data_IF_054409872724
#
_entry.id   IF_054409872724
#
_cell.length_a   1.000
_cell.length_b   1.000
_cell.length_c   1.000
_cell.angle_alpha   90.00
_cell.angle_beta   90.00
_cell.angle_gamma   90.00
#
_symmetry.space_group_name_H-M   'P 1'
#
loop_
_entity.id
_entity.type
_entity.pdbx_description
1 polymer ?
#
# COMPACT_ATOMS: atom_id res chain seq x y z
N UNK A 1 -13.15 19.55 -7.86
CA UNK A 1 -11.85 19.13 -7.17
C UNK A 1 -12.08 17.53 -7.35
N UNK A 2 -10.76 16.41 -7.73
CA UNK A 2 -11.30 15.31 -7.96
C UNK A 2 -10.63 14.92 -6.34
N UNK A 3 -11.38 13.60 -5.97
CA UNK A 3 -11.16 13.23 -4.58
C UNK A 3 -9.67 12.90 -4.41
N UNK A 4 -8.43 13.53 -4.14
CA UNK A 4 -7.28 13.37 -3.59
C UNK A 4 -7.16 12.76 -2.75
N UNK A 5 -7.99 12.89 -1.70
CA UNK A 5 -8.46 12.45 -0.29
C UNK A 5 -9.05 11.29 0.20
N UNK A 6 -9.11 10.47 0.84
CA UNK A 6 -9.91 9.70 1.64
C UNK A 6 -9.60 9.20 2.99
N UNK A 7 -10.85 8.57 3.47
CA UNK A 7 -10.73 8.31 5.10
C UNK A 7 -10.29 7.14 5.35
N UNK A 8 -9.71 6.86 6.51
CA UNK A 8 -9.31 5.64 7.21
C UNK A 8 -9.71 5.88 8.66
N UNK A 9 -10.56 4.89 9.16
CA UNK A 9 -11.27 4.71 10.16
C UNK A 9 -9.89 4.94 11.53
N UNK A 10 -10.10 5.25 12.50
CA UNK A 10 -9.45 5.64 13.57
C UNK A 10 -8.20 6.68 13.21
N UNK A 11 -8.24 7.04 12.16
CA UNK A 11 -7.47 8.64 11.82
C UNK A 11 -8.02 10.19 11.90
N UNK A 12 -7.84 10.87 12.27
CA UNK A 12 -7.91 12.46 12.32
C UNK A 12 -7.85 13.30 10.88
N UNK A 13 -7.01 12.62 10.70
CA UNK A 13 -6.43 13.30 8.99
C UNK A 13 -6.77 12.65 7.82
N UNK A 14 -7.42 13.10 6.92
CA UNK A 14 -7.23 12.59 5.44
C UNK A 14 -6.22 11.53 5.05
N UNK A 15 -6.42 10.37 3.93
CA UNK A 15 -4.92 10.37 3.68
C UNK A 15 -5.33 10.60 1.95
N UNK A 16 -3.93 10.75 1.44
CA UNK A 16 -4.35 10.91 0.13
C UNK A 16 -3.98 9.69 -0.88
N UNK A 17 -4.99 9.75 -1.41
CA UNK A 17 -5.16 8.33 -2.02
C UNK A 17 -3.58 7.69 -3.49
N UNK A 18 -2.91 8.10 -3.41
CA UNK A 18 -1.80 8.06 -3.79
C UNK A 18 -0.53 7.74 -2.65
N UNK A 19 0.09 6.87 -1.84
CA UNK A 19 0.53 6.60 -0.75
C UNK A 19 2.45 6.07 -1.36
N UNK A 20 3.08 7.34 -0.82
CA UNK A 20 4.42 7.49 -1.19
C UNK A 20 5.48 5.80 -0.64
N UNK A 21 5.84 5.36 -1.05
CA UNK A 21 7.01 4.07 -0.24
C UNK A 21 8.13 4.64 -0.84
N UNK A 22 8.85 4.52 -0.06
CA UNK A 22 9.76 4.85 0.43
C UNK A 22 11.37 4.37 -0.19
N UNK A 23 10.76 3.06 -0.05
CA UNK A 23 12.29 2.00 -0.49
C UNK A 23 12.75 1.91 -1.71
N UNK A 24 12.75 2.62 -2.59
CA UNK A 24 13.10 3.31 -3.90
C UNK A 24 14.67 4.23 -3.81
N UNK A 25 14.34 4.85 -2.59
CA UNK A 25 15.20 6.10 -2.55
C UNK A 25 16.33 6.02 -1.80
N UNK A 26 18.14 5.82 -2.49
CA UNK A 26 18.62 5.12 -1.38
C UNK A 26 19.64 6.30 -0.84
N UNK A 27 19.52 7.65 -1.13
CA UNK A 27 20.03 8.32 0.15
C UNK A 27 18.78 9.58 -0.18
N UNK A 28 19.30 10.75 1.11
CA UNK A 28 18.20 11.93 1.00
C UNK A 28 18.36 12.70 -0.06
N UNK A 29 19.58 12.86 -0.95
CA UNK A 29 19.59 13.71 -1.78
C UNK A 29 18.65 13.45 -2.97
N UNK A 30 18.71 12.01 -3.01
CA UNK A 30 17.72 11.49 -4.21
C UNK A 30 16.28 11.25 -4.00
N UNK A 31 15.84 11.61 -2.61
CA UNK A 31 14.34 11.26 -1.93
C UNK A 31 13.78 12.55 -1.96
N UNK A 32 14.43 13.55 -1.58
CA UNK A 32 13.89 14.78 -1.62
C UNK A 32 13.27 15.57 -2.55
N UNK A 33 13.59 15.44 -3.77
CA UNK A 33 13.53 16.33 -4.87
C UNK A 33 11.73 15.68 -5.42
N UNK A 34 11.85 14.30 -4.79
CA UNK A 34 10.80 13.26 -5.39
C UNK A 34 9.50 13.54 -4.18
N UNK A 35 10.04 13.58 -3.26
CA UNK A 35 9.25 13.99 -1.97
C UNK A 35 8.52 14.94 -1.62
N UNK A 36 9.75 16.04 -2.01
CA UNK A 36 9.31 17.87 -2.13
C UNK A 36 7.75 17.84 -3.42
N UNK A 37 7.70 17.11 -4.61
CA UNK A 37 7.06 17.52 -5.57
C UNK A 37 5.95 16.53 -5.16
N UNK A 38 5.89 15.02 -4.67
CA UNK A 38 5.01 14.77 -4.31
C UNK A 38 3.84 15.14 -3.09
N UNK A 39 4.39 15.69 -2.20
CA UNK A 39 4.15 16.45 -0.74
C UNK A 39 3.55 18.04 -1.47
N UNK A 40 4.22 18.62 -2.68
CA UNK A 40 3.24 19.85 -3.11
C UNK A 40 2.29 19.48 -4.23
N UNK A 41 2.18 18.49 -4.72
CA UNK A 41 1.31 18.05 -4.95
C UNK A 41 -0.50 17.90 -4.46
N UNK A 42 0.05 17.77 -3.01
CA UNK A 42 -1.30 17.21 -2.22
C UNK A 42 -0.75 15.57 -1.11
N UNK A 43 -0.21 15.02 -1.75
CA UNK A 43 0.43 13.85 -1.69
C UNK A 43 0.62 14.05 0.22
N UNK A 44 0.53 13.38 0.88
CA UNK A 44 0.60 13.45 2.59
C UNK A 44 0.77 12.15 3.21
N UNK A 45 0.67 11.07 2.51
CA UNK A 45 0.99 9.84 3.29
C UNK A 45 2.04 9.32 2.60
N UNK A 46 3.31 8.33 3.75
CA UNK A 46 4.26 8.18 3.30
C UNK A 46 4.57 6.83 4.18
N UNK A 47 4.99 5.77 2.96
CA UNK A 47 5.01 3.88 3.72
C UNK A 47 6.87 3.65 3.52
N UNK A 48 6.84 3.32 4.98
CA UNK A 48 8.45 2.58 5.06
C UNK A 48 7.82 1.76 6.23
N UNK A 49 8.82 0.76 6.15
CA UNK A 49 8.92 -0.40 7.01
C UNK A 49 10.54 -0.96 7.37
N UNK A 50 10.41 -1.14 8.48
CA UNK A 50 11.65 -1.93 9.52
C UNK A 50 12.61 -2.34 9.16
N UNK A 51 12.35 -3.43 8.49
CA UNK A 51 13.21 -4.05 7.61
C UNK A 51 13.84 -3.82 6.17
N UNK A 52 13.62 -2.43 5.76
CA UNK A 52 13.82 -1.11 4.54
C UNK A 52 15.49 -0.75 5.33
N UNK A 53 15.57 -1.12 7.00
CA UNK A 53 16.80 -0.44 7.26
C UNK A 53 16.49 0.97 8.14
N UNK A 54 17.34 1.16 9.21
CA UNK A 54 17.14 2.28 9.69
C UNK A 54 18.05 3.33 9.30
N UNK A 55 18.42 3.64 8.18
CA UNK A 55 19.02 4.35 6.82
C UNK A 55 17.69 4.86 6.40
N UNK A 56 16.72 3.90 5.94
CA UNK A 56 15.21 4.30 5.31
C UNK A 56 14.39 5.23 6.45
N UNK A 57 14.68 4.75 7.30
CA UNK A 57 13.74 5.32 8.43
C UNK A 57 13.96 6.65 8.49
N UNK A 58 15.68 6.70 9.23
CA UNK A 58 16.52 8.18 9.30
C UNK A 58 16.25 9.13 8.20
N UNK A 59 15.92 9.01 6.88
CA UNK A 59 15.72 9.68 6.18
C UNK A 59 14.87 10.37 5.29
N UNK A 60 13.46 9.85 5.83
CA UNK A 60 11.91 9.95 5.90
C UNK A 60 12.17 11.15 7.25
N UNK A 61 12.82 10.77 9.03
CA UNK A 61 12.53 11.58 9.63
C UNK A 61 13.12 12.65 9.33
N UNK A 62 14.59 13.03 8.95
CA UNK A 62 15.21 13.75 8.48
C UNK A 62 14.19 14.81 7.81
N UNK A 63 13.43 14.10 6.06
CA UNK A 63 12.67 15.58 5.50
C UNK A 63 11.81 15.93 6.68
N UNK A 64 10.87 15.00 7.45
CA UNK A 64 9.72 15.69 8.04
C UNK A 64 10.30 16.51 8.76
N UNK A 65 11.29 16.55 9.60
CA UNK A 65 11.90 17.40 10.41
C UNK A 65 11.97 18.86 9.52
N UNK A 66 13.63 18.65 8.33
CA UNK A 66 13.39 19.80 7.45
C UNK A 66 12.27 20.64 7.12
N UNK A 67 11.46 20.13 6.67
CA UNK A 67 10.18 20.76 6.21
C UNK A 67 9.74 20.95 7.21
N UNK A 68 9.62 20.35 8.62
CA UNK A 68 8.61 21.18 9.85
C UNK A 68 7.19 20.53 9.27
N UNK A 69 7.01 19.77 8.71
CA UNK A 69 6.01 18.99 8.33
C UNK A 69 4.81 17.85 9.19
N UNK A 70 5.55 16.86 9.80
CA UNK A 70 5.14 16.03 10.39
C UNK A 70 3.69 15.86 10.59
N UNK A 71 3.05 17.15 11.10
CA UNK A 71 1.63 17.23 11.27
C UNK A 71 0.73 16.73 10.31
N UNK A 72 1.12 17.55 8.86
CA UNK A 72 0.59 17.30 8.00
C UNK A 72 0.47 16.03 7.05
N UNK A 73 1.46 15.07 7.84
CA UNK A 73 1.99 13.87 7.08
C UNK A 73 1.13 12.53 7.77
N UNK A 74 1.00 11.99 6.80
CA UNK A 74 0.55 10.35 7.45
C UNK A 74 1.87 9.72 7.61
N UNK A 75 2.00 9.19 8.31
CA UNK A 75 3.23 8.34 8.13
C UNK A 75 2.95 7.18 8.73
N UNK A 76 3.40 5.48 7.70
CA UNK A 76 3.06 4.51 8.02
C UNK A 76 4.37 3.80 8.25
N UNK A 77 4.50 2.92 9.40
CA UNK A 77 5.92 2.15 9.89
C UNK A 77 4.69 0.39 9.66
N UNK A 78 6.27 -0.31 8.99
CA UNK A 78 5.60 -1.61 9.34
C UNK A 78 6.95 -2.60 9.78
N UNK A 79 6.49 -3.29 10.71
CA UNK A 79 7.38 -3.96 11.23
C UNK A 79 6.76 -5.81 11.69
N UNK A 80 7.35 -6.06 12.55
CA UNK A 80 6.90 -7.80 12.65
C UNK A 80 6.81 -8.71 11.35
N UNK A 81 8.23 -8.21 10.90
CA UNK A 81 8.69 -9.20 9.64
C UNK A 81 8.89 -10.41 10.00
N UNK A 82 8.63 -11.86 9.62
CA UNK A 82 9.36 -13.23 9.77
C UNK A 82 10.98 -13.09 9.64
N UNK A 83 11.76 -13.74 10.31
CA UNK A 83 11.19 -14.58 11.70
C UNK A 83 10.66 -13.77 12.55
N UNK A 84 11.00 -12.37 12.72
CA UNK A 84 11.08 -11.56 13.72
C UNK A 84 9.44 -11.11 14.08
N UNK A 85 8.42 -12.15 13.87
CA UNK A 85 6.97 -11.96 13.56
C UNK A 85 6.11 -12.81 14.92
N UNK A 86 5.91 -11.42 16.32
CA UNK A 86 5.62 -11.94 17.46
C UNK A 86 5.12 -10.66 18.37
N UNK A 87 4.77 -10.45 19.38
CA UNK A 87 4.33 -9.84 20.19
C UNK A 87 5.03 -8.22 20.73
N UNK A 88 6.53 -9.08 21.29
CA UNK A 88 7.46 -8.52 21.88
C UNK A 88 8.31 -7.89 20.88
N UNK A 89 8.88 -8.77 19.44
CA UNK A 89 9.42 -8.08 18.33
C UNK A 89 8.46 -6.83 17.60
N UNK A 90 7.43 -6.81 17.80
CA UNK A 90 6.09 -5.78 16.86
C UNK A 90 6.68 -4.94 17.91
N UNK A 91 6.45 -4.31 19.04
CA UNK A 91 6.69 -3.70 20.01
C UNK A 91 7.97 -2.81 20.13
N UNK A 92 9.29 -4.07 20.18
CA UNK A 92 10.74 -3.28 20.24
C UNK A 92 10.78 -2.74 18.83
N UNK A 93 10.60 -3.17 17.64
CA UNK A 93 10.38 -2.99 16.26
C UNK A 93 9.41 -1.47 15.62
N UNK A 94 8.30 -1.15 16.66
CA UNK A 94 7.99 -0.09 16.49
C UNK A 94 8.61 0.57 17.39
N UNK A 95 8.90 0.67 18.56
CA UNK A 95 10.04 1.77 19.37
C UNK A 95 11.08 2.45 18.31
N UNK A 96 11.97 0.96 17.88
CA UNK A 96 13.16 1.47 17.07
C UNK A 96 13.11 2.37 16.11
N UNK A 97 11.57 1.85 15.03
CA UNK A 97 11.24 2.88 13.69
C UNK A 97 10.80 4.23 14.48
N UNK A 98 10.26 4.40 15.84
CA UNK A 98 9.85 5.67 15.67
C UNK A 98 11.48 6.70 16.41
N UNK A 99 11.85 6.25 16.92
CA UNK A 99 13.70 6.20 17.68
C UNK A 99 14.71 6.96 16.32
N UNK A 100 14.54 5.81 14.95
CA UNK A 100 14.96 6.20 14.17
C UNK A 100 14.67 7.41 12.97
N UNK A 101 12.96 7.33 12.67
CA UNK A 101 12.49 8.86 12.82
C UNK A 101 12.71 10.32 13.29
N UNK A 102 13.14 9.52 14.46
CA UNK A 102 12.58 10.71 15.98
C UNK A 102 11.67 11.87 15.74
N UNK A 103 10.85 10.76 15.89
CA UNK A 103 9.13 10.94 15.94
C UNK A 103 8.16 10.28 17.31
N UNK A 104 7.53 10.65 17.94
CA UNK A 104 6.65 10.08 19.37
C UNK A 104 5.91 9.34 18.76
N UNK A 105 4.89 9.30 17.54
CA UNK A 105 4.15 8.39 17.27
C UNK A 105 4.14 8.14 15.64
N UNK A 106 3.39 7.00 15.28
CA UNK A 106 2.98 7.18 13.66
C UNK A 106 1.61 6.89 13.64
N UNK A 107 1.30 7.29 12.60
CA UNK A 107 -0.33 7.10 12.02
C UNK A 107 -0.92 5.55 11.86
N UNK A 108 -0.24 5.21 10.95
CA UNK A 108 -0.47 4.16 10.67
C UNK A 108 0.39 3.18 11.36
N UNK A 109 0.22 1.40 11.46
CA UNK A 109 0.96 0.79 11.73
C UNK A 109 0.73 -0.34 10.99
N UNK A 110 1.63 -0.73 10.56
CA UNK A 110 1.24 -2.76 9.53
C UNK A 110 2.09 -3.44 10.15
N UNK A 111 1.07 -4.61 10.49
CA UNK A 111 2.11 -5.94 10.60
C UNK A 111 2.86 -6.06 9.44
N UNK A 112 3.77 -6.62 9.48
CA UNK A 112 4.57 -6.51 8.27
C UNK A 112 4.11 -8.22 7.31
N UNK A 113 4.27 -9.31 8.04
CA UNK A 113 3.67 -10.33 7.89
C UNK A 113 2.70 -11.33 9.14
N UNK A 114 1.70 -12.24 8.97
CA UNK A 114 1.49 -13.01 10.02
C UNK A 114 2.54 -14.16 10.09
N UNK A 115 1.76 -14.19 11.24
CA UNK A 115 2.47 -15.77 11.89
C UNK A 115 1.44 -16.27 12.43
N UNK A 116 1.29 -17.64 11.86
CA UNK A 116 0.05 -18.61 12.33
C UNK A 116 0.48 -19.46 13.49
N UNK A 117 1.50 -19.34 14.14
CA UNK A 117 1.64 -19.77 15.17
C UNK A 117 1.24 -19.38 16.66
N UNK A 118 1.01 -18.28 16.49
CA UNK A 118 0.56 -17.08 17.27
C UNK A 118 -1.09 -16.79 17.37
N UNK A 119 -1.36 -16.93 18.63
CA UNK A 119 -2.75 -15.94 18.37
C UNK A 119 -2.99 -15.27 18.06
N UNK A 120 -4.35 -14.61 17.22
CA UNK A 120 -4.41 -12.87 17.26
C UNK A 120 -4.78 -12.52 18.43
N UNK A 121 -5.44 -12.92 19.34
CA UNK A 121 -5.52 -11.87 20.47
C UNK A 121 -4.10 -11.48 20.76
N UNK A 122 -3.13 -11.97 20.72
CA UNK A 122 -1.91 -11.43 21.59
C UNK A 122 -1.32 -10.59 20.66
N UNK A 123 -1.88 -9.98 18.93
CA UNK A 123 -1.06 -9.00 18.29
C UNK A 123 -2.66 -8.30 18.57
N UNK A 124 -3.42 -8.73 18.87
CA UNK A 124 -4.54 -7.41 18.86
C UNK A 124 -4.61 -6.51 20.14
N UNK A 125 -4.17 -7.63 21.45
CA UNK A 125 -3.99 -6.53 22.33
C UNK A 125 -2.60 -6.15 22.70
N UNK A 126 -1.57 -6.04 21.93
CA UNK A 126 -0.41 -5.29 21.95
C UNK A 126 -0.71 -4.26 21.10
N UNK A 127 -0.97 -4.18 20.09
CA UNK A 127 -1.46 -3.10 19.47
C UNK A 127 -2.71 -2.08 19.75
N UNK A 128 -3.61 -2.65 20.45
CA UNK A 128 -4.43 -1.69 21.07
C UNK A 128 -3.73 -1.44 22.28
N UNK A 129 -2.52 -1.85 23.31
CA UNK A 129 -1.57 -1.08 23.97
C UNK A 129 -0.93 -0.01 23.38
N UNK A 130 -0.28 -0.02 22.09
CA UNK A 130 0.41 0.97 21.33
C UNK A 130 -0.71 1.84 21.15
N UNK A 131 -1.77 1.73 20.58
CA UNK A 131 -2.49 3.26 20.29
C UNK A 131 -3.59 4.02 22.08
N UNK A 132 -3.33 2.85 23.12
CA UNK A 132 -3.30 3.45 24.22
C UNK A 132 -2.36 4.62 24.41
N UNK A 133 -1.53 4.16 24.08
CA UNK A 133 0.18 4.33 24.75
C UNK A 133 0.17 6.01 23.89
N UNK A 134 -0.52 6.29 22.54
CA UNK A 134 -0.31 6.91 21.44
C UNK A 134 1.01 6.99 20.77
N UNK A 135 1.33 5.86 20.66
CA UNK A 135 2.33 5.39 19.60
C UNK A 135 1.76 5.45 18.53
N UNK A 136 0.30 4.71 18.18
CA UNK A 136 -0.13 4.42 16.95
C UNK A 136 -1.46 4.75 16.83
N UNK A 137 -2.08 5.41 15.90
CA UNK A 137 -3.46 5.85 15.39
C UNK A 137 -4.62 4.42 15.61
N UNK A 138 -4.03 4.03 13.78
CA UNK A 138 -4.52 2.74 13.27
C UNK A 138 -3.68 1.70 13.00
N UNK A 139 -4.08 0.45 12.65
CA UNK A 139 -3.32 -0.38 12.61
C UNK A 139 -4.01 -1.59 11.75
N UNK A 140 -3.43 -2.35 10.72
CA UNK A 140 -4.09 -3.37 10.08
C UNK A 140 -2.86 -4.62 9.76
N UNK A 141 -2.90 -5.19 8.97
CA UNK A 141 -1.97 -7.05 8.68
C UNK A 141 -1.49 -6.25 7.31
N UNK A 142 -0.25 -6.27 6.67
CA UNK A 142 0.07 -6.35 5.50
C UNK A 142 0.41 -8.37 5.00
N UNK A 143 0.11 -8.20 4.37
CA UNK A 143 0.21 -10.29 3.83
C UNK A 143 -0.76 -10.56 4.80
N UNK A 144 -1.62 -10.10 5.56
CA UNK A 144 -2.52 -11.30 6.14
C UNK A 144 -3.87 -11.77 4.94
N UNK A 145 -4.17 -13.23 5.54
CA UNK A 145 -5.18 -13.36 4.79
C UNK A 145 -6.04 -12.87 5.35
N UNK A 146 -7.86 -12.62 4.72
CA UNK A 146 -8.87 -11.69 5.04
C UNK A 146 -9.55 -12.31 6.36
N UNK A 147 -9.63 -13.78 5.99
CA UNK A 147 -9.88 -14.74 7.46
C UNK A 147 -9.02 -14.73 8.38
N UNK A 148 -7.89 -14.33 8.59
CA UNK A 148 -6.90 -13.93 9.56
C UNK A 148 -7.07 -12.28 10.05
N UNK A 149 -7.41 -11.54 9.47
CA UNK A 149 -8.31 -10.56 9.95
C UNK A 149 -9.52 -10.66 10.25
N UNK A 150 -10.48 -10.83 9.80
CA UNK A 150 -11.81 -11.59 10.49
C UNK A 150 -11.81 -11.90 11.97
N UNK A 151 -10.98 -13.01 11.86
CA UNK A 151 -10.47 -13.57 13.06
C UNK A 151 -10.53 -12.32 14.17
N UNK A 152 -9.28 -11.53 13.82
CA UNK A 152 -8.75 -10.27 14.93
C UNK A 152 -9.85 -9.72 14.86
N UNK A 153 -10.45 -9.27 13.80
CA UNK A 153 -11.59 -8.35 14.33
C UNK A 153 -12.96 -8.46 15.01
N UNK A 154 -13.20 -10.02 15.15
CA UNK A 154 -14.06 -10.55 15.64
C UNK A 154 -13.70 -10.58 17.22
N UNK A 155 -12.24 -10.78 17.47
CA UNK A 155 -11.52 -10.87 19.01
C UNK A 155 -11.65 -9.68 19.53
N UNK A 156 -11.07 -8.81 18.60
CA UNK A 156 -11.29 -7.27 18.78
C UNK A 156 -12.33 -6.91 19.54
N UNK A 157 -13.57 -7.20 18.58
CA UNK A 157 -15.05 -6.74 19.20
C UNK A 157 -15.85 -7.52 20.38
N UNK A 158 -15.41 -8.70 20.64
CA UNK A 158 -15.65 -9.61 21.72
C UNK A 158 -15.09 -8.63 23.11
N UNK A 159 -13.87 -7.97 22.38
CA UNK A 159 -13.12 -7.62 24.31
C UNK A 159 -13.23 -5.69 24.09
N UNK A 160 -14.17 -5.10 22.79
CA UNK A 160 -13.93 -3.74 23.14
C UNK A 160 -12.81 -3.20 22.77
N UNK A 161 -11.67 -3.91 21.94
CA UNK A 161 -11.30 -3.41 21.27
C UNK A 161 -11.09 -2.66 20.29
N UNK A 162 -9.84 -1.77 19.59
CA UNK A 162 -10.25 -1.26 18.39
C UNK A 162 -9.61 -2.91 17.25
N UNK A 163 -10.12 -2.53 16.08
CA UNK A 163 -9.90 -3.52 15.68
C UNK A 163 -8.96 -3.21 14.44
N UNK A 164 -8.65 -4.52 13.22
CA UNK A 164 -7.83 -3.86 12.09
C UNK A 164 -8.84 -3.11 11.22
N UNK A 165 -8.31 -2.20 10.49
CA UNK A 165 -9.37 -1.72 9.70
C UNK A 165 -8.96 -1.25 8.19
N UNK A 166 -7.61 -1.86 8.07
CA UNK A 166 -6.92 -1.59 6.89
C UNK A 166 -6.13 -3.35 6.59
N UNK A 167 -5.90 -3.50 5.19
CA UNK A 167 -4.59 -4.35 5.20
C UNK A 167 -3.75 -3.56 3.78
N UNK A 168 -2.62 -4.22 3.52
CA UNK A 168 -1.65 -3.47 2.60
C UNK A 168 -0.99 -5.40 1.79
N UNK A 169 -2.02 -5.49 1.13
CA UNK A 169 -2.10 -7.11 0.08
C UNK A 169 -1.64 -6.62 -1.39
N UNK A 170 -1.46 -6.97 -2.01
CA UNK A 170 -1.37 -6.92 -3.26
C UNK A 170 -2.44 -6.39 -4.61
N UNK A 171 -2.40 -5.67 -4.50
CA UNK A 171 -3.65 -5.67 -5.80
C UNK A 171 -3.29 -4.50 -6.99
N UNK A 172 -3.06 -5.21 -8.17
CA UNK A 172 -2.93 -4.47 -9.46
C UNK A 172 -3.82 -4.75 -10.55
N UNK A 173 -4.07 -4.41 -11.36
CA UNK A 173 -4.88 -4.57 -12.92
C UNK A 173 -4.61 -5.81 -13.49
N UNK A 174 -2.89 -6.00 -13.69
CA UNK A 174 -2.22 -7.60 -13.78
C UNK A 174 -2.25 -8.37 -12.71
N UNK A 175 -2.82 -9.43 -12.66
CA UNK A 175 -2.82 -10.44 -11.68
C UNK A 175 -1.48 -11.41 -11.50
N UNK A 176 -0.96 -10.56 -10.28
CA UNK A 176 0.06 -11.56 -9.76
C UNK A 176 0.06 -12.98 -9.69
N UNK A 177 0.81 -13.77 -10.08
CA UNK A 177 0.81 -15.22 -10.55
C UNK A 177 1.44 -15.88 -9.72
N UNK A 178 3.22 -15.70 -9.35
CA UNK A 178 3.70 -15.84 -8.74
C UNK A 178 4.31 -15.00 -7.61
N UNK A 179 4.26 -15.03 -6.37
CA UNK A 179 4.27 -13.79 -5.52
C UNK A 179 5.88 -13.48 -5.38
N UNK A 180 6.07 -12.28 -5.51
CA UNK A 180 7.61 -11.48 -5.77
C UNK A 180 8.13 -11.93 -4.56
N UNK A 181 8.16 -12.05 -3.56
CA UNK A 181 8.32 -12.37 -2.36
C UNK A 181 7.43 -13.66 -1.37
N UNK A 182 8.29 -14.50 -0.72
CA UNK A 182 7.91 -15.56 0.21
C UNK A 182 6.68 -14.90 0.86
N UNK A 183 5.36 -15.60 1.18
CA UNK A 183 4.15 -15.50 1.98
C UNK A 183 3.63 -14.48 1.61
N UNK A 184 3.73 -13.81 0.62
CA UNK A 184 3.04 -12.52 -0.18
C UNK A 184 1.21 -12.92 -0.57
N UNK A 185 0.44 -12.26 -0.26
CA UNK A 185 -1.18 -12.10 0.04
C UNK A 185 -1.56 -11.04 -0.93
N UNK A 186 -2.45 -11.20 -2.75
CA UNK A 186 -3.03 -10.87 -3.23
C UNK A 186 -4.43 -11.09 -2.67
N UNK A 187 -5.31 -9.75 -2.93
CA UNK A 187 -7.04 -9.34 -3.21
C UNK A 187 -7.53 -9.18 -4.40
N UNK A 188 -6.77 -10.04 -5.27
CA UNK A 188 -7.18 -9.80 -6.63
C UNK A 188 -8.81 -10.67 -7.15
N UNK A 189 -8.83 -11.50 -6.67
CA UNK A 189 -9.90 -12.45 -6.73
C UNK A 189 -11.27 -11.61 -6.25
N UNK A 190 -12.75 -11.92 -7.23
CA UNK A 190 -13.49 -11.19 -7.04
C UNK A 190 -14.19 -11.24 -4.66
N UNK A 191 -14.07 -12.27 -4.83
CA UNK A 191 -14.31 -12.66 -3.11
C UNK A 191 -13.98 -11.81 -2.23
N UNK A 192 -12.49 -11.97 -2.30
CA UNK A 192 -11.73 -11.10 -1.59
C UNK A 192 -12.03 -9.50 -1.90
N UNK A 193 -12.29 -8.72 -2.90
CA UNK A 193 -12.58 -7.55 -2.98
C UNK A 193 -14.10 -7.01 -2.36
N UNK A 194 -14.90 -8.15 -2.68
CA UNK A 194 -16.45 -8.13 -2.13
C UNK A 194 -16.20 -8.23 -0.47
N UNK A 195 -15.23 -8.81 0.13
CA UNK A 195 -15.32 -9.06 1.39
C UNK A 195 -14.86 -7.70 1.98
N UNK A 196 -13.77 -7.03 1.28
CA UNK A 196 -13.17 -6.17 1.74
C UNK A 196 -14.52 -4.76 1.65
N UNK A 197 -15.35 -4.62 0.65
CA UNK A 197 -16.17 -3.37 0.32
C UNK A 197 -16.98 -4.15 1.37
N UNK A 198 -17.68 -5.33 1.66
CA UNK A 198 -18.79 -5.73 3.35
C UNK A 198 -17.84 -5.03 4.20
N UNK A 199 -16.93 -5.39 4.88
CA UNK A 199 -16.21 -5.13 5.65
C UNK A 199 -15.77 -3.55 5.91
N UNK A 200 -15.91 -2.99 4.91
CA UNK A 200 -15.15 -1.98 5.47
C UNK A 200 -13.97 -1.53 5.81
N UNK A 201 -12.95 -2.20 5.35
CA UNK A 201 -11.99 -2.43 5.83
C UNK A 201 -10.45 -1.56 4.41
N UNK A 202 -10.30 -0.59 4.03
CA UNK A 202 -8.87 0.14 3.30
C UNK A 202 -8.29 -0.58 3.15
N UNK A 203 -7.70 -0.34 1.68
CA UNK A 203 -6.58 -0.85 1.05
C UNK A 203 -5.32 -0.27 0.51
N UNK A 204 -4.35 -0.85 0.90
CA UNK A 204 -3.06 0.15 0.96
C UNK A 204 -2.18 -1.33 -0.19
N UNK A 205 -2.69 -1.25 -1.32
CA UNK A 205 -2.14 -2.27 -2.40
C UNK A 205 -0.72 -1.62 -2.80
N UNK A 206 0.14 -2.45 -1.89
CA UNK A 206 1.77 -2.34 -2.95
C UNK A 206 1.37 -3.21 -4.31
N UNK A 207 3.03 -2.24 -5.36
CA UNK A 207 2.99 -3.36 -6.54
C UNK A 207 1.69 -2.70 -7.47
N UNK A 208 1.18 -1.85 -7.29
CA UNK A 208 0.15 -1.50 -7.20
C UNK A 208 -0.31 -0.86 -8.64
N UNK A 209 0.55 -0.29 -9.86
CA UNK A 209 0.98 -0.82 -10.97
C UNK A 209 1.89 -1.90 -11.90
N UNK A 210 1.78 -2.74 -10.95
CA UNK A 210 2.54 -4.27 -11.50
C UNK A 210 3.77 -4.14 -11.91
N UNK A 211 4.65 -3.35 -11.19
CA UNK A 211 6.04 -3.10 -11.35
C UNK A 211 6.20 -2.73 -13.09
N UNK A 212 5.47 -1.57 -13.56
CA UNK A 212 5.14 -1.39 -14.87
C UNK A 212 4.77 -2.52 -15.57
N UNK A 213 4.05 -2.97 -15.54
CA UNK A 213 3.43 -4.62 -16.76
C UNK A 213 3.21 -3.78 -18.06
N UNK A 214 2.21 -2.82 -17.57
CA UNK A 214 1.38 -2.22 -19.06
C UNK A 214 2.21 -1.00 -19.67
N UNK A 215 3.73 -1.32 -19.61
CA UNK A 215 4.19 0.07 -20.52
C UNK A 215 5.67 -1.07 -20.58
N UNK A 216 5.81 -1.79 -20.34
CA UNK A 216 6.70 -2.82 -20.31
C UNK A 216 7.39 -4.30 -20.76
N UNK A 217 5.69 -4.76 -20.45
CA UNK A 217 5.69 -6.28 -21.32
C UNK A 217 5.82 -6.33 -22.48
N UNK A 218 6.35 -7.18 -22.74
CA UNK A 218 6.30 -7.45 -24.49
C UNK A 218 6.63 -9.41 -24.16
N UNK A 219 5.14 -10.43 -24.99
CA UNK A 219 5.58 -11.54 -25.15
C UNK A 219 6.82 -12.21 -25.88
N UNK A 220 7.59 -11.31 -26.27
CA UNK A 220 8.45 -12.11 -26.78
C UNK A 220 10.18 -11.34 -25.79
N UNK A 221 9.75 -10.63 -25.27
CA UNK A 221 10.83 -9.96 -24.26
C UNK A 221 10.81 -10.51 -22.66
N UNK A 222 11.69 -11.43 -22.43
CA UNK A 222 11.66 -12.41 -20.82
C UNK A 222 13.05 -11.87 -20.33
N UNK A 223 13.78 -11.00 -20.52
CA UNK A 223 15.02 -10.56 -20.00
C UNK A 223 14.90 -10.08 -18.38
N UNK A 224 13.69 -9.34 -18.02
CA UNK A 224 13.51 -9.38 -16.78
C UNK A 224 12.17 -10.39 -15.97
N UNK A 225 13.34 -10.88 -15.31
CA UNK A 225 12.89 -12.36 -14.32
C UNK A 225 11.98 -11.91 -13.67
N UNK A 226 11.90 -11.09 -12.47
CA UNK A 226 10.53 -10.72 -11.81
C UNK A 226 9.46 -10.27 -13.05
N UNK A 227 9.42 -9.61 -13.87
CA UNK A 227 8.34 -9.40 -14.74
C UNK A 227 7.75 -10.40 -15.04
N UNK A 228 8.71 -11.58 -15.81
CA UNK A 228 8.35 -12.37 -16.32
C UNK A 228 7.53 -13.95 -15.74
N UNK A 229 7.79 -14.15 -14.60
CA UNK A 229 8.30 -14.94 -13.69
C UNK A 229 6.52 -14.75 -12.57
N UNK A 230 6.13 -12.86 -12.21
CA UNK A 230 4.97 -12.76 -11.45
C UNK A 230 4.13 -12.41 -12.52
N UNK A 231 4.49 -11.85 -13.26
CA UNK A 231 3.19 -11.34 -14.20
C UNK A 231 2.90 -11.89 -15.74
N UNK A 232 3.48 -12.50 -16.11
CA UNK A 232 3.54 -13.02 -17.56
C UNK A 232 2.54 -14.05 -17.46
N UNK A 233 1.30 -14.37 -17.95
CA UNK A 233 0.17 -14.91 -17.91
C UNK A 233 -0.73 -14.67 -19.47
N UNK A 234 -1.53 -15.53 -19.91
CA UNK A 234 -2.38 -15.08 -21.52
C UNK A 234 -3.57 -13.96 -20.95
N UNK A 235 -3.77 -14.31 -19.83
CA UNK A 235 -4.87 -13.57 -19.34
C UNK A 235 -4.38 -11.97 -18.75
N UNK A 236 -3.40 -11.92 -18.06
CA UNK A 236 -2.71 -10.35 -17.92
C UNK A 236 -2.45 -9.54 -19.40
N UNK A 237 -1.76 -10.88 -20.38
CA UNK A 237 -1.69 -10.02 -22.09
C UNK A 237 -2.92 -9.45 -22.30
N UNK A 238 -3.94 -10.25 -22.64
CA UNK A 238 -5.21 -10.22 -22.70
C UNK A 238 -5.86 -8.76 -22.13
N UNK A 239 -5.57 -8.49 -20.82
CA UNK A 239 -5.56 -6.86 -20.23
C UNK A 239 -4.55 -6.19 -20.43
N UNK A 240 -4.08 -6.33 -20.75
CA UNK A 240 -2.56 -5.30 -22.15
C UNK A 240 -3.64 -4.57 -23.27
N UNK A 241 -3.68 -5.85 -23.87
CA UNK A 241 -4.12 -5.73 -24.83
C UNK A 241 -5.65 -4.60 -24.98
N UNK A 242 -6.76 -4.94 -23.42
CA UNK A 242 -8.30 -3.80 -23.34
C UNK A 242 -7.37 -3.19 -23.07
N UNK A 243 -6.09 -2.71 -22.24
CA UNK A 243 -5.50 -1.05 -21.77
C UNK A 243 -4.77 -0.35 -23.20
N UNK A 244 -5.04 -1.22 -23.85
CA UNK A 244 -3.92 -0.28 -25.06
C UNK A 244 -5.10 0.20 -25.98
N UNK A 245 -5.77 -0.44 -26.55
CA UNK A 245 -7.02 0.05 -26.74
C UNK A 245 -8.00 0.83 -25.96
N UNK A 246 -8.65 0.68 -24.64
CA UNK A 246 -8.76 1.88 -24.29
C UNK A 246 -7.86 2.99 -24.35
N UNK A 247 -6.78 3.14 -24.09
CA UNK A 247 -5.14 3.86 -23.89
C UNK A 247 -5.72 4.68 -25.74
N UNK A 248 -5.37 3.97 -26.62
CA UNK A 248 -5.67 4.49 -27.95
C UNK A 248 -7.19 5.30 -28.24
N UNK A 249 -8.34 4.71 -27.62
CA UNK A 249 -9.40 5.55 -28.08
C UNK A 249 -9.93 6.91 -27.03
N UNK A 250 -8.91 6.70 -25.92
CA UNK A 250 -9.28 7.75 -25.08
C UNK A 250 -7.75 8.82 -24.32
N UNK A 251 -6.92 8.48 -25.42
CA UNK A 251 -5.60 9.26 -25.11
C UNK A 251 -4.63 9.21 -23.84
N UNK A 252 -5.18 8.05 -22.92
CA UNK A 252 -4.75 7.93 -21.71
C UNK A 252 -3.82 7.17 -21.94
N UNK A 253 -2.50 7.16 -21.30
CA UNK A 253 -1.60 6.20 -20.91
C UNK A 253 -1.94 5.12 -20.30
N UNK A 254 -0.85 3.94 -20.49
CA UNK A 254 -1.58 2.53 -20.31
C UNK A 254 -1.50 2.39 -18.66
N UNK A 255 -0.31 2.80 -17.85
CA UNK A 255 -0.03 3.02 -16.48
C UNK A 255 -1.18 3.33 -16.04
N UNK A 256 -1.41 4.81 -16.21
CA UNK A 256 -2.58 5.38 -15.84
C UNK A 256 -4.20 4.87 -15.70
N UNK A 257 -4.18 4.32 -16.92
CA UNK A 257 -5.54 3.28 -16.83
C UNK A 257 -5.18 2.08 -15.79
N UNK A 258 -4.52 1.37 -15.95
CA UNK A 258 -3.87 0.64 -14.76
C UNK A 258 -4.12 1.00 -13.54
N UNK A 259 -3.72 2.43 -13.25
CA UNK A 259 -3.52 2.81 -11.73
C UNK A 259 -5.01 3.30 -11.26
N UNK A 260 -5.55 3.53 -12.52
CA UNK A 260 -6.91 4.28 -11.98
C UNK A 260 -8.06 3.09 -11.78
N UNK A 261 -7.82 1.76 -12.29
CA UNK A 261 -8.78 0.60 -11.94
C UNK A 261 -8.22 0.06 -10.81
N UNK A 262 -7.39 0.53 -9.96
CA UNK A 262 -7.01 0.07 -8.67
C UNK A 262 -7.57 0.89 -7.53
N UNK A 263 -7.83 2.64 -8.31
CA UNK A 263 -8.25 3.32 -7.56
C UNK A 263 -10.25 3.70 -7.58
N UNK A 264 -10.30 2.68 -8.53
CA UNK A 264 -11.82 2.95 -8.66
C UNK A 264 -12.57 1.50 -7.78
N UNK A 265 -12.09 0.59 -6.91
CA UNK A 265 -12.93 -0.64 -6.41
C UNK A 265 -13.55 -0.12 -5.69
N UNK A 266 -14.62 -0.56 -5.38
CA UNK A 266 -15.61 -0.84 -4.62
C UNK A 266 -15.54 -0.51 -2.83
N UNK A 267 -14.58 -0.20 -2.51
CA UNK A 267 -13.58 -0.40 -1.46
C UNK A 267 -12.62 1.03 -1.53
N UNK A 268 -12.38 1.75 -0.05
CA UNK A 268 -11.42 2.77 -0.07
C UNK A 268 -9.52 2.14 -0.25
N UNK A 269 -9.19 2.69 -1.24
CA UNK A 269 -7.74 2.07 -1.79
C UNK A 269 -6.84 3.09 -2.06
N UNK A 270 -5.95 3.35 -1.28
CA UNK A 270 -4.63 3.79 -1.49
C UNK A 270 -3.35 3.39 -1.78
N UNK A 271 -3.68 3.10 -2.99
CA UNK A 271 -2.43 2.44 -3.79
C UNK A 271 -0.89 3.23 -3.40
N UNK A 272 -0.06 2.35 -2.99
CA UNK A 272 0.82 2.86 -2.78
C UNK A 272 1.89 2.85 -4.33
N UNK A 273 2.89 3.97 -4.77
CA UNK A 273 3.57 4.18 -5.50
C UNK A 273 4.86 4.56 -5.55
N UNK A 274 5.84 3.88 -6.06
CA UNK A 274 7.31 3.82 -5.90
C UNK A 274 8.14 4.90 -6.95
N UNK A 275 7.99 5.88 -7.16
CA UNK A 275 8.37 6.55 -8.04
C UNK A 275 10.06 6.89 -7.54
N UNK A 276 10.79 7.02 -8.59
CA UNK A 276 12.67 7.20 -8.45
C UNK A 276 12.57 8.59 -9.01
N UNK A 277 12.09 9.05 -9.97
CA UNK A 277 12.26 10.73 -10.30
C UNK A 277 10.52 11.26 -10.26
N UNK A 278 10.79 12.24 -10.15
CA UNK A 278 9.53 13.63 -10.61
C UNK A 278 8.88 12.90 -11.43
N UNK A 279 9.11 12.59 -12.41
CA UNK A 279 8.34 12.23 -14.06
C UNK A 279 7.37 11.37 -13.60
N UNK A 280 7.81 10.43 -12.64
CA UNK A 280 7.08 9.07 -12.45
C UNK A 280 6.26 9.49 -11.56
N UNK A 281 6.24 10.18 -10.04
CA UNK A 281 5.40 10.75 -9.67
C UNK A 281 4.12 11.98 -10.59
N UNK A 282 4.70 13.07 -11.20
CA UNK A 282 3.97 13.71 -12.53
C UNK A 282 3.08 12.24 -13.42
N UNK A 283 3.46 11.02 -13.40
CA UNK A 283 2.64 10.59 -14.27
C UNK A 283 1.46 9.89 -13.02
N UNK A 284 2.35 9.53 -12.21
CA UNK A 284 1.17 8.18 -11.04
C UNK A 284 0.32 9.23 -10.86
N UNK A 285 0.48 10.97 -10.71
CA UNK A 285 -0.86 11.62 -10.43
C UNK A 285 -2.18 12.27 -11.78
N UNK A 286 -1.55 11.53 -12.94
CA UNK A 286 -2.46 11.52 -14.22
C UNK A 286 -3.10 10.56 -13.71
N UNK A 287 -2.89 9.19 -12.95
CA UNK A 287 -4.25 8.60 -12.84
C UNK A 287 -4.93 8.35 -11.98
N UNK A 288 -5.23 9.49 -10.77
CA UNK A 288 -6.26 10.16 -10.51
C UNK A 288 -7.39 10.86 -10.88
N UNK A 289 -6.87 11.19 -12.39
CA UNK A 289 -7.60 12.18 -13.24
C UNK A 289 -8.01 11.21 -14.46
N UNK A 290 -8.12 10.01 -14.57
CA UNK A 290 -8.53 9.04 -15.41
C UNK A 290 -10.04 8.85 -14.38
N UNK A 291 -10.74 8.45 -15.07
CA UNK A 291 -12.23 8.64 -15.01
C UNK A 291 -12.62 7.29 -15.72
N UNK A 292 -13.09 6.29 -14.52
CA UNK A 292 -13.62 4.21 -15.03
C UNK A 292 -15.16 4.10 -14.45
N UNK A 293 -16.19 4.00 -15.69
CA UNK A 293 -17.42 3.58 -15.01
C UNK A 293 -17.13 2.05 -14.39
N UNK A 294 -18.03 1.69 -13.68
CA UNK A 294 -17.95 -0.12 -13.57
C UNK A 294 -18.04 -1.00 -14.55
N UNK A 295 -18.94 -0.70 -15.81
CA UNK A 295 -18.41 -1.12 -16.93
C UNK A 295 -16.96 -1.26 -17.64
N UNK A 296 -16.61 0.02 -16.92
CA UNK A 296 -15.08 -0.41 -17.76
C UNK A 296 -14.36 -0.52 -16.59
N UNK A 297 -14.33 -0.96 -15.51
CA UNK A 297 -13.50 -1.77 -14.69
C UNK A 297 -14.18 -3.47 -14.54
N UNK A 298 -15.20 -3.50 -15.00
CA UNK A 298 -15.22 -4.62 -15.67
C UNK A 298 -14.46 -5.55 -16.85
N UNK A 299 -14.71 -4.70 -17.52
CA UNK A 299 -14.47 -4.55 -18.87
C UNK A 299 -12.83 -4.99 -19.16
N UNK A 300 -12.19 -4.21 -18.22
CA UNK A 300 -10.56 -4.32 -18.29
C UNK A 300 -9.64 -5.82 -17.51
N UNK A 301 -10.64 -6.23 -16.54
CA UNK A 301 -10.64 -7.49 -16.08
C UNK A 301 -10.91 -8.62 -16.93
N UNK A 302 -12.07 -8.65 -17.90
CA UNK A 302 -12.35 -9.36 -18.66
C UNK A 302 -13.85 -10.35 -18.34
N UNK A 303 -14.61 -9.49 -17.41
CA UNK A 303 -16.01 -9.71 -16.76
C UNK A 303 -17.23 -9.12 -17.54
#
# INVERSE_FOLDING_TARGET
MKNLYGRVKYLDKDVSRLVMGNDNQPSIESARPVWDDYFERGGNAFDNAFIYGSESEKRIGQWLRERGVREQCVVIVKGAHTPECNPDDLSLQLDMSLEHMGIESCDIYFMHRDNLEIPVSEFIDVLNRHVRDGKISAFGGSNWSLARVQEANEYAAKNGLQPMSMVSNNLSLARMIDPIWADCATVHDKDSRDWLAQNDVALFPWSSQARGFFIRADRHFTEDEELTRCWYSDDNFARLERVQKMSKERGIAPINIALAWVLHQPFATFPLIGPRQIEETASSWKGLDVELSPEDVAWLVGD
#
